data_IF_970633303713
#
_entry.id   IF_970633303713
#
_cell.length_a   1.000
_cell.length_b   1.000
_cell.length_c   1.000
_cell.angle_alpha   90.00
_cell.angle_beta   90.00
_cell.angle_gamma   90.00
#
_symmetry.space_group_name_H-M   'P 1'
#
loop_
_entity.id
_entity.type
_entity.pdbx_description
1 polymer ?
#
# COMPACT_ATOMS: atom_id res chain seq x y z
N UNK A 1 33.48 -12.43 -10.84
CA UNK A 1 32.89 -13.70 -11.14
C UNK A 1 31.01 -13.72 -11.47
N UNK A 2 30.73 -14.42 -12.25
CA UNK A 2 29.22 -14.67 -12.14
C UNK A 2 28.51 -15.22 -11.48
N UNK A 3 27.55 -15.22 -10.59
CA UNK A 3 26.87 -15.80 -10.13
C UNK A 3 26.14 -17.17 -10.77
N UNK A 4 26.98 -18.59 -10.35
CA UNK A 4 26.46 -19.53 -10.86
C UNK A 4 24.63 -19.79 -10.78
N UNK A 5 23.76 -19.71 -11.43
CA UNK A 5 22.39 -19.47 -11.14
C UNK A 5 22.35 -21.68 -11.03
N UNK A 6 22.86 -22.61 -11.45
CA UNK A 6 22.50 -23.73 -11.18
C UNK A 6 22.39 -24.42 -9.58
N UNK A 7 22.99 -23.56 -9.41
CA UNK A 7 22.46 -23.83 -7.87
C UNK A 7 21.54 -23.29 -6.55
N UNK A 8 20.59 -22.44 -6.98
CA UNK A 8 19.79 -21.11 -6.74
C UNK A 8 18.56 -22.45 -6.35
N UNK A 9 17.89 -22.68 -5.57
CA UNK A 9 16.60 -23.51 -5.74
C UNK A 9 15.37 -23.06 -5.03
N UNK A 10 15.60 -21.51 -5.03
CA UNK A 10 14.57 -20.72 -4.05
C UNK A 10 14.63 -19.07 -4.93
N UNK A 11 13.18 -18.43 -5.53
CA UNK A 11 13.31 -17.52 -5.74
C UNK A 11 11.91 -16.61 -5.00
N UNK A 12 12.34 -15.60 -4.67
CA UNK A 12 11.12 -14.95 -3.47
C UNK A 12 10.91 -13.64 -4.17
N UNK A 13 9.90 -13.04 -4.03
CA UNK A 13 9.83 -11.65 -4.68
C UNK A 13 8.52 -10.86 -4.07
N UNK A 14 9.41 -9.59 -3.54
CA UNK A 14 8.64 -8.55 -3.69
C UNK A 14 7.37 -8.64 -3.99
N UNK A 15 6.14 -7.94 -3.62
CA UNK A 15 4.86 -8.62 -4.40
C UNK A 15 4.41 -7.19 -5.00
N UNK A 16 4.76 -6.09 -4.05
CA UNK A 16 3.99 -5.02 -4.46
C UNK A 16 4.76 -3.71 -5.41
N UNK A 17 4.31 -3.40 -6.44
CA UNK A 17 5.26 -2.88 -7.41
C UNK A 17 6.11 -3.65 -8.25
N UNK A 18 6.63 -5.31 -7.87
CA UNK A 18 7.74 -5.90 -8.22
C UNK A 18 6.73 -6.81 -8.80
N UNK A 19 5.67 -7.65 -8.50
CA UNK A 19 4.96 -8.02 -9.21
C UNK A 19 3.43 -7.70 -9.70
N UNK A 20 2.99 -6.71 -9.11
CA UNK A 20 1.77 -6.55 -9.02
C UNK A 20 1.02 -4.58 -9.49
N UNK A 21 0.53 -4.30 -10.46
CA UNK A 21 0.53 -3.08 -10.51
C UNK A 21 -0.45 -2.43 -9.41
N UNK A 22 -0.13 -2.09 -7.87
CA UNK A 22 -0.85 -1.92 -6.98
C UNK A 22 -1.48 -0.38 -7.18
N UNK A 23 -0.89 0.58 -7.46
CA UNK A 23 -1.10 1.82 -7.98
C UNK A 23 -2.61 2.25 -9.31
N UNK A 24 -2.34 1.73 -10.32
CA UNK A 24 -3.71 1.52 -11.14
C UNK A 24 -4.84 0.86 -10.65
N UNK A 25 -4.31 -0.17 -9.72
CA UNK A 25 -5.71 -0.96 -9.52
C UNK A 25 -6.33 -0.31 -7.96
N UNK A 26 -5.31 0.12 -7.40
CA UNK A 26 -6.34 1.42 -6.35
C UNK A 26 -6.80 2.54 -6.88
N UNK A 27 -6.30 3.21 -7.71
CA UNK A 27 -7.27 4.40 -8.46
C UNK A 27 -7.98 3.56 -9.04
N UNK A 28 -8.23 3.03 -9.85
CA UNK A 28 -9.44 2.37 -10.62
C UNK A 28 -10.67 2.05 -9.47
N UNK A 29 -10.20 1.20 -8.43
CA UNK A 29 -11.34 0.54 -7.34
C UNK A 29 -11.96 2.22 -6.72
N UNK A 30 -10.73 3.11 -6.33
CA UNK A 30 -11.55 4.40 -5.72
C UNK A 30 -11.87 5.26 -7.05
N UNK A 31 -11.87 5.40 -8.16
CA UNK A 31 -12.65 6.20 -8.72
C UNK A 31 -14.19 5.41 -8.94
N UNK A 32 -14.21 3.88 -9.24
CA UNK A 32 -15.11 3.13 -9.59
C UNK A 32 -16.56 3.70 -7.68
N UNK A 33 -15.47 3.94 -7.25
CA UNK A 33 -16.59 3.90 -5.57
C UNK A 33 -16.60 5.27 -5.60
N UNK A 34 -15.90 6.08 -6.10
CA UNK A 34 -16.54 7.51 -6.16
C UNK A 34 -17.24 7.50 -7.27
N UNK A 35 -17.80 7.17 -8.22
CA UNK A 35 -18.43 7.26 -9.24
C UNK A 35 -20.33 6.40 -8.41
N UNK A 36 -19.89 5.36 -7.48
CA UNK A 36 -20.92 4.83 -7.51
C UNK A 36 -21.68 5.28 -5.95
N UNK A 37 -21.03 6.20 -5.12
CA UNK A 37 -21.36 7.45 -3.79
C UNK A 37 -21.73 8.56 -4.37
N UNK A 38 -21.24 8.88 -5.77
CA UNK A 38 -21.60 10.23 -6.35
C UNK A 38 -20.21 11.52 -5.27
N UNK A 39 -19.22 10.69 -5.03
CA UNK A 39 -17.88 11.43 -4.47
C UNK A 39 -16.75 11.90 -5.85
N UNK A 40 -16.69 12.99 -5.46
CA UNK A 40 -16.00 13.56 -6.50
C UNK A 40 -14.58 13.73 -5.82
N UNK A 41 -12.79 13.60 -6.14
CA UNK A 41 -12.07 13.56 -5.76
C UNK A 41 -10.85 13.12 -6.95
N UNK A 42 -9.82 13.69 -6.42
CA UNK A 42 -8.26 13.04 -7.48
C UNK A 42 -7.75 11.69 -6.56
N UNK A 43 -8.92 10.84 -7.32
CA UNK A 43 -8.11 9.65 -7.26
C UNK A 43 -6.81 8.80 -7.47
N UNK A 44 -5.95 9.93 -7.88
CA UNK A 44 -4.80 9.11 -8.35
C UNK A 44 -3.88 9.59 -6.99
N UNK A 45 -3.99 11.11 -6.51
CA UNK A 45 -3.38 11.53 -5.62
C UNK A 45 -3.48 10.76 -3.95
N UNK A 46 -5.19 10.51 -4.42
CA UNK A 46 -5.67 9.70 -3.09
C UNK A 46 -5.09 7.88 -3.04
N UNK A 47 -4.32 7.51 -4.16
CA UNK A 47 -4.05 6.44 -4.07
C UNK A 47 -2.23 6.58 -3.58
N UNK A 48 -1.88 7.53 -4.46
CA UNK A 48 -0.41 7.92 -3.75
C UNK A 48 -0.54 8.19 -2.05
N UNK A 49 -1.19 9.10 -1.78
CA UNK A 49 -1.07 9.86 -0.55
C UNK A 49 -1.43 8.57 0.58
N UNK A 50 -2.61 7.20 0.28
CA UNK A 50 -2.38 6.18 1.10
C UNK A 50 -1.10 5.53 0.96
N UNK A 51 -0.34 5.56 -0.33
CA UNK A 51 0.59 4.70 -0.39
C UNK A 51 1.80 5.48 0.80
N UNK A 52 1.66 6.66 0.87
CA UNK A 52 2.51 7.34 1.17
C UNK A 52 2.73 7.05 2.97
N UNK A 53 1.43 6.63 3.92
CA UNK A 53 1.42 6.19 5.23
C UNK A 53 1.76 4.61 5.43
N UNK A 54 2.01 3.87 4.31
CA UNK A 54 2.35 2.70 4.50
C UNK A 54 3.83 2.58 5.38
N UNK A 55 4.62 3.66 4.76
CA UNK A 55 5.84 3.24 5.56
C UNK A 55 5.67 3.79 6.79
N UNK A 56 5.38 4.85 7.26
CA UNK A 56 5.24 5.66 8.67
C UNK A 56 4.35 4.39 9.91
N UNK A 57 3.42 3.68 9.18
CA UNK A 57 2.95 2.52 9.82
C UNK A 57 3.39 1.43 10.25
N UNK A 58 4.26 1.10 9.71
CA UNK A 58 5.25 -0.21 9.18
C UNK A 58 6.47 0.00 10.36
N UNK A 59 6.68 1.73 10.12
CA UNK A 59 7.75 2.08 10.87
C UNK A 59 7.48 2.08 12.88
N UNK A 60 5.80 2.36 12.79
CA UNK A 60 5.58 2.12 14.38
C UNK A 60 5.62 0.87 15.04
N UNK A 61 5.50 -0.08 14.27
CA UNK A 61 5.71 -1.70 14.21
C UNK A 61 7.44 -1.82 14.79
N UNK A 62 7.95 -1.80 13.98
CA UNK A 62 9.41 -1.91 13.50
C UNK A 62 10.23 -1.13 15.16
N UNK A 63 9.76 0.28 15.33
CA UNK A 63 10.30 0.64 16.28
C UNK A 63 9.71 0.50 17.67
N UNK A 64 8.57 -0.22 17.52
CA UNK A 64 8.05 -0.80 19.04
C UNK A 64 6.86 0.04 19.15
N UNK A 65 6.84 1.09 18.85
CA UNK A 65 5.90 1.90 19.07
C UNK A 65 3.95 0.79 19.31
N UNK A 66 3.86 0.24 18.22
CA UNK A 66 2.54 -0.85 17.90
C UNK A 66 3.60 -1.77 18.08
N UNK A 67 2.46 -3.22 18.75
CA UNK A 67 2.75 -4.20 18.19
C UNK A 67 2.65 -4.90 17.19
N UNK A 68 3.09 -6.12 17.12
CA UNK A 68 3.15 -6.85 15.69
C UNK A 68 1.46 -6.57 15.62
N UNK A 69 1.48 -6.34 13.93
CA UNK A 69 -0.14 -5.49 13.54
C UNK A 69 0.40 -6.14 11.64
N UNK A 70 -0.97 -7.11 11.61
CA UNK A 70 -1.04 -7.40 10.38
C UNK A 70 -1.27 -5.74 9.51
N UNK A 71 -0.86 -6.29 7.77
CA UNK A 71 -0.36 -5.43 7.12
C UNK A 71 -1.63 -4.51 6.54
N UNK A 72 -3.16 -5.68 6.82
CA UNK A 72 -4.47 -4.78 6.47
C UNK A 72 -4.98 -4.00 7.46
N UNK A 73 -4.22 -4.05 8.56
CA UNK A 73 -4.91 -3.44 9.92
C UNK A 73 -4.12 -1.83 9.33
N UNK A 74 -2.80 -2.11 9.54
CA UNK A 74 -2.44 -1.12 9.25
C UNK A 74 -2.73 0.28 7.97
N UNK A 75 -2.81 -1.04 6.99
CA UNK A 75 -3.92 -0.08 6.01
C UNK A 75 -4.80 0.72 6.17
N UNK A 76 -6.06 0.07 6.67
CA UNK A 76 -6.65 0.69 7.48
C UNK A 76 -6.43 2.05 8.47
N UNK A 77 -5.86 1.51 9.43
CA UNK A 77 -5.16 2.99 10.02
C UNK A 77 -4.50 3.97 9.15
N UNK A 78 -4.30 3.57 8.68
CA UNK A 78 -3.44 4.90 7.40
C UNK A 78 -4.62 5.38 6.71
N UNK A 79 -5.19 4.73 6.43
CA UNK A 79 -6.45 5.05 5.82
C UNK A 79 -7.67 6.23 6.51
N UNK A 80 -7.48 5.63 7.63
CA UNK A 80 -8.45 6.57 8.71
C UNK A 80 -7.85 8.44 8.35
N UNK A 81 -6.29 8.12 8.87
CA UNK A 81 -5.95 9.00 9.01
C UNK A 81 -6.06 9.93 7.76
N UNK A 82 -5.80 9.10 6.14
CA UNK A 82 -6.28 10.04 5.00
C UNK A 82 -7.42 10.91 5.30
N UNK A 83 -8.46 9.98 5.50
CA UNK A 83 -9.73 10.61 5.53
C UNK A 83 -9.75 11.96 6.13
N UNK A 84 -9.53 11.59 7.19
CA UNK A 84 -9.60 12.75 8.30
C UNK A 84 -8.63 14.38 7.28
N UNK A 85 -7.63 13.90 6.87
CA UNK A 85 -6.87 15.10 6.20
C UNK A 85 -7.73 15.36 4.52
N UNK A 86 -8.38 14.40 4.02
CA UNK A 86 -9.20 14.67 2.69
C UNK A 86 -10.26 14.97 3.10
N UNK A 87 -11.25 15.18 4.39
CA UNK A 87 -12.56 15.97 4.11
C UNK A 87 -13.92 15.22 3.90
#
# INVERSE_FOLDING_TARGET
>A
MGTDSSQIKALVFDVFGTVVDWHTSVTKHAENFGKSNGITADWVDFAESWRAKYRPFMDKVRSGELPWTELDTLHRMGLEELLDDFG
#
